data_IF_160108003995
#
_entry.id   IF_160108003995
#
_cell.length_a   1.000
_cell.length_b   1.000
_cell.length_c   1.000
_cell.angle_alpha   90.00
_cell.angle_beta   90.00
_cell.angle_gamma   90.00
#
_symmetry.space_group_name_H-M   'P 1'
#
loop_
_entity.id
_entity.type
_entity.pdbx_description
1 polymer ?
#
# COMPACT_ATOMS: atom_id res chain seq x y z
N UNK A 1 25.64 -14.96 -11.70
CA UNK A 1 24.01 -14.61 -12.42
C UNK A 1 23.10 -13.68 -10.76
N UNK A 2 22.99 -12.60 -11.02
CA UNK A 2 21.92 -12.06 -10.11
C UNK A 2 20.38 -13.53 -10.27
N UNK A 3 20.09 -13.92 -9.03
CA UNK A 3 18.79 -14.65 -8.91
C UNK A 3 17.48 -14.25 -9.98
N UNK A 4 17.35 -14.32 -10.75
CA UNK A 4 16.34 -13.50 -11.54
C UNK A 4 15.43 -13.42 -10.02
N UNK A 5 15.11 -12.17 -9.61
CA UNK A 5 14.01 -11.82 -8.62
C UNK A 5 12.62 -12.67 -9.30
N UNK A 6 12.07 -13.65 -8.70
CA UNK A 6 11.07 -14.28 -8.98
C UNK A 6 9.80 -13.48 -8.37
N UNK A 7 9.35 -12.52 -9.94
CA UNK A 7 8.46 -11.62 -9.68
C UNK A 7 7.23 -11.96 -8.90
N UNK A 8 7.17 -13.47 -8.72
CA UNK A 8 5.84 -14.37 -7.41
C UNK A 8 6.43 -13.11 -6.05
N UNK A 9 8.05 -13.45 -5.56
CA UNK A 9 8.28 -12.57 -4.36
C UNK A 9 7.96 -11.39 -4.42
N UNK A 10 8.02 -10.40 -5.14
CA UNK A 10 7.90 -8.86 -5.26
C UNK A 10 6.03 -8.49 -4.63
N UNK A 11 5.33 -10.03 -5.79
CA UNK A 11 3.69 -9.56 -5.05
C UNK A 11 3.65 -10.06 -4.19
N UNK A 12 4.24 -10.91 -3.40
CA UNK A 12 3.92 -10.96 -1.63
C UNK A 12 4.40 -9.96 -0.67
N UNK A 13 3.41 -9.55 0.34
CA UNK A 13 1.75 -10.23 0.41
C UNK A 13 0.66 -9.77 -0.09
N UNK A 14 0.77 -8.93 -1.23
CA UNK A 14 -0.45 -8.54 -2.13
C UNK A 14 -1.43 -9.17 -2.40
N UNK A 15 -1.14 -10.88 -3.25
CA UNK A 15 -1.85 -11.76 -3.02
C UNK A 15 -1.96 -12.63 -2.32
N UNK A 16 -1.87 -13.41 -1.48
CA UNK A 16 -1.53 -13.82 -0.36
C UNK A 16 -2.53 -12.93 0.70
N UNK A 17 -2.25 -11.53 0.84
CA UNK A 17 -3.09 -10.49 1.96
C UNK A 17 -4.50 -11.35 2.06
N UNK A 18 -5.10 -11.09 3.05
CA UNK A 18 -6.36 -10.86 3.61
C UNK A 18 -7.15 -9.91 3.18
N UNK A 19 -8.65 -9.95 2.85
CA UNK A 19 -9.10 -8.91 2.07
C UNK A 19 -9.08 -7.29 2.62
N UNK A 20 -8.93 -7.45 3.65
CA UNK A 20 -8.59 -6.00 4.44
C UNK A 20 -7.30 -5.86 4.50
N UNK A 21 -6.29 -6.26 4.31
CA UNK A 21 -4.92 -5.82 4.08
C UNK A 21 -4.84 -5.52 2.65
N UNK A 22 -4.85 -6.30 1.85
CA UNK A 22 -5.40 -5.87 0.45
C UNK A 22 -5.77 -4.63 0.33
N UNK A 23 -7.14 -4.38 0.62
CA UNK A 23 -7.84 -3.13 0.47
C UNK A 23 -7.05 -1.90 1.34
N UNK A 24 -6.33 -2.10 2.38
CA UNK A 24 -5.24 -0.87 3.40
C UNK A 24 -4.44 -0.79 1.84
N UNK A 25 -3.55 -1.83 1.51
CA UNK A 25 -2.68 -1.82 0.49
C UNK A 25 -2.78 -0.38 -0.46
N UNK A 26 -3.54 -0.84 -1.12
CA UNK A 26 -4.45 -0.51 -2.74
C UNK A 26 -4.67 0.96 -2.10
N UNK A 27 -5.57 1.22 -1.14
CA UNK A 27 -5.67 2.57 -0.81
C UNK A 27 -5.10 3.23 -0.12
N UNK A 28 -3.41 3.19 0.04
CA UNK A 28 -2.20 4.19 0.83
C UNK A 28 -1.65 4.03 -0.62
N UNK A 29 -1.63 3.62 -1.67
CA UNK A 29 -1.02 3.36 -2.86
C UNK A 29 -1.39 4.37 -3.87
N UNK A 30 -2.74 4.48 -3.99
CA UNK A 30 -3.58 5.41 -4.20
C UNK A 30 -3.21 6.40 -3.37
N UNK A 31 -3.57 6.83 -2.81
CA UNK A 31 -2.73 8.00 -1.50
C UNK A 31 -1.56 8.57 -2.21
N UNK A 32 -0.16 7.58 -1.83
CA UNK A 32 0.99 8.24 -2.32
C UNK A 32 1.21 8.45 -3.84
N UNK A 33 0.63 7.86 -4.66
CA UNK A 33 0.39 8.01 -5.96
C UNK A 33 0.19 9.24 -6.36
N UNK A 34 -1.18 9.81 -5.55
CA UNK A 34 -1.98 11.03 -5.83
C UNK A 34 -0.97 12.47 -5.15
N UNK A 35 -0.19 12.01 -4.31
CA UNK A 35 0.88 12.51 -3.66
C UNK A 35 1.91 13.04 -3.87
N UNK A 36 2.63 11.99 -4.77
CA UNK A 36 4.29 12.30 -5.42
C UNK A 36 4.06 13.70 -7.06
N UNK A 37 2.68 13.63 -7.32
CA UNK A 37 2.53 14.38 -8.43
C UNK A 37 2.67 16.40 -7.59
N UNK A 38 1.88 16.19 -6.20
CA UNK A 38 1.93 17.38 -5.22
C UNK A 38 3.28 17.94 -4.44
N UNK A 39 4.25 16.69 -4.53
CA UNK A 39 5.35 16.95 -3.91
C UNK A 39 5.19 17.65 -1.96
N UNK A 40 3.78 16.88 -2.23
CA UNK A 40 3.30 17.69 -0.33
C UNK A 40 4.09 16.69 0.80
N UNK A 41 4.66 17.23 1.65
CA UNK A 41 4.99 16.04 2.92
C UNK A 41 3.82 16.06 3.80
N UNK A 42 2.77 16.63 3.90
CA UNK A 42 1.86 16.41 5.00
C UNK A 42 1.56 15.19 5.87
N UNK A 43 0.28 15.17 6.47
CA UNK A 43 0.18 14.22 7.78
C UNK A 43 -0.49 13.12 7.26
N UNK A 44 0.56 12.31 6.52
CA UNK A 44 0.24 11.23 5.56
C UNK A 44 -0.42 10.12 6.64
N UNK A 45 0.68 9.98 7.74
CA UNK A 45 0.25 9.34 8.69
C UNK A 45 -0.83 8.93 9.51
N UNK A 46 -2.11 10.08 9.67
CA UNK A 46 -3.26 9.99 9.62
C UNK A 46 -4.47 9.45 8.90
N UNK A 47 -3.45 9.92 7.64
CA UNK A 47 -4.63 9.30 6.11
C UNK A 47 -4.57 8.41 6.89
N UNK A 48 -3.32 7.49 6.76
CA UNK A 48 -3.01 5.69 6.64
C UNK A 48 -3.54 5.75 7.99
N UNK A 49 -4.03 5.46 8.68
CA UNK A 49 -4.23 5.64 9.80
C UNK A 49 -6.11 5.35 10.00
N UNK A 50 -6.49 6.54 9.20
CA UNK A 50 -8.09 6.46 8.78
C UNK A 50 -8.26 4.99 7.97
N UNK A 51 -7.11 4.97 6.91
CA UNK A 51 -7.47 4.03 5.89
C UNK A 51 -7.50 2.70 6.75
N UNK A 52 -6.68 2.28 7.30
CA UNK A 52 -6.70 1.00 8.33
C UNK A 52 -8.14 0.99 9.11
N UNK A 53 -8.59 1.66 10.40
CA UNK A 53 -9.34 1.92 10.67
C UNK A 53 -10.93 1.75 10.03
N UNK A 54 -11.24 1.90 8.76
CA UNK A 54 -12.12 1.81 7.76
C UNK A 54 -12.12 0.18 7.16
N UNK A 55 -10.90 -0.01 7.14
CA UNK A 55 -10.44 -1.71 6.49
C UNK A 55 -10.89 -2.60 7.55
N UNK A 56 -10.41 -2.34 9.17
CA UNK A 56 -10.89 -3.39 10.15
C UNK A 56 -12.40 -3.42 10.86
N UNK A 57 -12.87 -2.66 10.48
CA UNK A 57 -13.85 -2.35 11.46
C UNK A 57 -14.98 -3.27 11.55
#
# INVERSE_FOLDING_TARGET
>A
MIPEANIEDVQEPITSAPPEVKQIIEKVWRLEKSRLDRKSKGHINDDILTIVKEAVQ
#
